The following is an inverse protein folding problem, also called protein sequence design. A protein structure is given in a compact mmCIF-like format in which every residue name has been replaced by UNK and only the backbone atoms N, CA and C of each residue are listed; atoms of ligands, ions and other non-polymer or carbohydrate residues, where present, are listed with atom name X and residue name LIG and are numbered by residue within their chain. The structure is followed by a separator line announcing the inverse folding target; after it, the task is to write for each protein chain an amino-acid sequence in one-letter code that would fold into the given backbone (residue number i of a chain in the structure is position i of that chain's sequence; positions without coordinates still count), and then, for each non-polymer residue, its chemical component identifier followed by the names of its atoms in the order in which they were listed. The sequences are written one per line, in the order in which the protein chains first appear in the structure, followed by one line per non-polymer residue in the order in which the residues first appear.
data_IF_084280826779
#
_entry.id   IF_084280826779
#
_cell.length_a   1.000
_cell.length_b   1.000
_cell.length_c   1.000
_cell.angle_alpha   90.00
_cell.angle_beta   90.00
_cell.angle_gamma   90.00
#
_symmetry.space_group_name_H-M   'P 1'
#
loop_
_entity.id
_entity.type
_entity.pdbx_description
1 polymer ?
#
# COMPACT_ATOMS: atom_id res chain seq x y z
N UNK A 1 -30.07 -36.58 15.29
CA UNK A 1 -31.02 -35.65 15.80
C UNK A 1 -30.26 -34.84 16.18
N UNK A 2 -30.76 -33.44 15.98
CA UNK A 2 -31.10 -32.44 15.42
C UNK A 2 -31.78 -31.10 15.37
N UNK A 3 -31.59 -30.21 15.01
CA UNK A 3 -31.91 -28.46 15.12
C UNK A 3 -30.43 -27.96 15.37
N UNK A 4 -29.51 -27.04 14.15
CA UNK A 4 -30.58 -26.19 13.08
C UNK A 4 -30.89 -25.06 13.63
N UNK A 5 -30.74 -23.83 13.23
CA UNK A 5 -31.10 -22.19 14.03
C UNK A 5 -30.39 -21.58 12.84
N UNK A 6 -31.48 -20.98 12.16
CA UNK A 6 -31.28 -20.23 11.45
C UNK A 6 -31.46 -18.77 11.59
N UNK A 7 -30.51 -17.75 11.43
CA UNK A 7 -31.22 -16.36 11.22
C UNK A 7 -30.19 -15.51 10.12
N UNK A 8 -31.08 -15.26 9.09
CA UNK A 8 -30.69 -14.27 8.38
C UNK A 8 -30.90 -12.94 8.07
N UNK A 9 -30.04 -12.49 8.16
CA UNK A 9 -30.61 -10.87 7.42
C UNK A 9 -30.14 -10.41 6.31
N UNK A 10 -31.37 -9.00 6.14
CA UNK A 10 -31.55 -8.71 4.68
C UNK A 10 -30.84 -7.68 3.90
N UNK A 11 -30.87 -7.69 2.70
CA UNK A 11 -30.23 -6.70 1.20
C UNK A 11 -30.37 -5.19 1.89
N UNK A 12 -29.40 -4.40 1.12
CA UNK A 12 -29.13 -2.97 0.99
C UNK A 12 -28.29 -2.68 0.52
N UNK A 13 -28.83 -2.78 -1.04
CA UNK A 13 -27.68 -1.94 -1.99
C UNK A 13 -28.07 -0.64 -2.84
N UNK A 14 -27.67 0.47 -2.56
CA UNK A 14 -27.98 1.68 -3.38
C UNK A 14 -27.27 1.74 -4.49
N UNK A 15 -28.13 1.97 -5.71
CA UNK A 15 -27.78 2.43 -7.15
C UNK A 15 -27.08 3.70 -6.86
N UNK A 16 -26.05 4.23 -7.94
CA UNK A 16 -26.29 5.15 -9.02
C UNK A 16 -26.32 4.42 -10.16
N UNK A 17 -27.11 5.79 -11.15
CA UNK A 17 -27.60 5.44 -12.03
C UNK A 17 -26.69 6.23 -13.32
N UNK A 18 -26.58 5.28 -14.56
CA UNK A 18 -25.78 6.16 -15.35
C UNK A 18 -26.48 7.40 -16.23
N UNK A 19 -25.36 7.47 -16.39
CA UNK A 19 -25.60 8.24 -18.16
C UNK A 19 -24.43 8.33 -18.78
N UNK A 20 -24.16 7.50 -19.83
CA UNK A 20 -22.93 7.52 -20.93
C UNK A 20 -23.40 8.67 -22.10
N UNK A 21 -22.48 8.80 -22.98
CA UNK A 21 -22.86 9.02 -24.79
C UNK A 21 -22.69 10.43 -24.83
N UNK A 22 -21.75 10.99 -25.96
CA UNK A 22 -21.50 10.71 -27.11
C UNK A 22 -20.16 11.14 -27.44
N UNK A 23 -19.32 10.22 -28.17
CA UNK A 23 -18.06 10.18 -28.86
C UNK A 23 -18.81 10.87 -30.49
N UNK A 24 -17.30 11.71 -30.70
CA UNK A 24 -17.38 12.02 -32.11
C UNK A 24 -15.51 12.98 -32.18
N UNK A 25 -14.95 12.87 -33.56
CA UNK A 25 -13.32 12.67 -33.89
C UNK A 25 -13.55 14.07 -33.93
N UNK A 26 -11.56 14.56 -34.02
CA UNK A 26 -11.35 15.88 -34.29
C UNK A 26 -11.53 15.77 -36.11
N UNK A 27 -11.23 17.53 -36.22
CA UNK A 27 -10.89 17.72 -37.43
C UNK A 27 -9.84 19.14 -36.74
N UNK A 28 -8.62 19.01 -37.44
CA UNK A 28 -7.60 19.92 -38.40
C UNK A 28 -7.79 19.81 -39.46
N UNK A 29 -7.44 21.42 -39.98
CA UNK A 29 -6.17 22.24 -39.85
C UNK A 29 -6.40 23.54 -39.98
N UNK A 30 -4.88 24.38 -39.76
CA UNK A 30 -4.71 25.12 -39.84
C UNK A 30 -3.19 26.13 -39.07
N UNK A 31 -2.82 26.81 -40.10
CA UNK A 31 -1.27 27.14 -40.29
C UNK A 31 -0.66 28.20 -40.08
N UNK A 32 0.38 28.63 -39.60
CA UNK A 32 1.14 29.99 -39.81
C UNK A 32 0.50 30.99 -39.12
N UNK A 33 1.40 31.63 -37.52
CA UNK A 33 2.53 32.36 -37.79
C UNK A 33 2.96 33.00 -36.51
N UNK A 34 4.18 33.61 -36.62
CA UNK A 34 5.49 33.69 -35.89
C UNK A 34 5.01 34.86 -34.69
N UNK A 35 5.40 35.05 -33.45
CA UNK A 35 5.15 35.96 -33.06
C UNK A 35 6.10 35.68 -31.62
N UNK A 36 7.13 36.14 -31.41
CA UNK A 36 8.74 35.97 -30.80
C UNK A 36 7.97 35.95 -28.90
N UNK A 37 8.45 34.79 -28.49
CA UNK A 37 8.28 34.65 -26.83
C UNK A 37 9.71 34.31 -25.82
N UNK A 38 10.53 35.16 -25.08
CA UNK A 38 11.70 34.80 -25.31
C UNK A 38 12.66 33.22 -24.97
N UNK A 39 13.03 33.01 -25.03
CA UNK A 39 13.89 31.98 -24.49
C UNK A 39 14.68 31.76 -23.41
N UNK A 40 14.28 30.44 -22.93
CA UNK A 40 14.19 29.94 -21.66
C UNK A 40 15.87 29.74 -21.36
N UNK A 41 16.57 30.62 -20.67
CA UNK A 41 18.10 30.31 -20.68
C UNK A 41 17.83 28.83 -19.72
N UNK A 42 19.67 28.18 -19.77
CA UNK A 42 19.92 27.20 -19.40
C UNK A 42 19.93 27.44 -17.58
N UNK A 43 19.46 26.19 -16.68
CA UNK A 43 19.58 25.98 -15.34
C UNK A 43 20.58 26.55 -14.74
N UNK A 44 21.00 27.66 -14.69
CA UNK A 44 22.19 27.88 -13.42
C UNK A 44 21.48 28.83 -12.13
N UNK A 45 21.05 27.54 -11.28
CA UNK A 45 20.72 27.39 -10.29
C UNK A 45 21.22 26.40 -9.31
N UNK A 46 22.12 25.80 -9.41
CA UNK A 46 23.14 24.93 -8.59
C UNK A 46 23.96 25.00 -7.33
N UNK A 47 24.37 26.35 -7.27
CA UNK A 47 25.21 26.87 -6.00
C UNK A 47 24.81 27.95 -5.04
N UNK A 48 23.66 28.00 -5.35
CA UNK A 48 23.01 29.20 -3.88
C UNK A 48 22.44 28.43 -2.67
N UNK A 49 22.20 26.73 -3.14
CA UNK A 49 21.87 25.98 -1.88
C UNK A 49 22.98 25.62 -0.45
N UNK A 50 24.07 25.55 -1.06
CA UNK A 50 24.92 24.98 -0.19
C UNK A 50 25.65 25.99 0.54
N UNK A 51 25.63 27.48 0.34
CA UNK A 51 25.95 28.34 0.81
C UNK A 51 25.33 28.91 2.57
N UNK A 52 24.00 28.31 2.00
CA UNK A 52 23.41 29.10 2.86
C UNK A 52 22.93 27.78 4.44
N UNK A 53 23.32 26.71 4.23
CA UNK A 53 23.66 25.37 4.88
C UNK A 53 24.98 25.71 5.86
N UNK A 54 26.02 26.28 5.36
CA UNK A 54 27.06 26.69 6.14
C UNK A 54 26.97 27.97 7.45
N UNK A 55 26.84 28.69 6.78
CA UNK A 55 25.83 30.18 7.23
C UNK A 55 25.24 29.76 8.56
N UNK A 56 24.11 28.83 8.99
CA UNK A 56 23.61 28.31 9.86
C UNK A 56 24.53 27.58 11.07
N UNK A 57 25.67 27.56 10.76
CA UNK A 57 26.59 26.26 12.21
C UNK A 57 27.60 27.30 12.52
N UNK A 58 27.54 28.80 11.91
CA UNK A 58 28.75 29.87 12.60
C UNK A 58 27.61 30.29 14.14
N UNK A 59 26.01 30.26 13.87
CA UNK A 59 25.18 31.13 15.03
C UNK A 59 25.83 30.62 16.12
N UNK A 60 26.20 29.76 16.36
CA UNK A 60 26.66 28.51 18.00
C UNK A 60 27.42 29.59 19.11
N UNK A 61 28.03 30.69 18.57
CA UNK A 61 29.16 31.43 19.56
C UNK A 61 28.50 32.83 19.65
N UNK A 62 27.71 33.47 19.57
CA UNK A 62 27.07 34.92 19.69
C UNK A 62 26.89 34.84 21.23
N UNK A 63 27.88 34.98 22.02
CA UNK A 63 27.42 35.26 23.42
C UNK A 63 25.74 36.27 23.58
N UNK A 64 24.88 35.90 24.13
CA UNK A 64 24.17 37.01 24.47
C UNK A 64 24.22 37.88 25.40
N UNK A 65 24.44 38.99 24.35
CA UNK A 65 24.49 40.37 25.10
C UNK A 65 23.50 40.53 26.44
N UNK A 66 23.89 40.67 27.45
CA UNK A 66 22.68 40.87 28.50
C UNK A 66 22.83 42.00 29.21
N UNK A 67 23.59 43.18 28.57
CA UNK A 67 23.56 44.28 29.05
C UNK A 67 23.22 45.38 28.15
N UNK A 68 21.65 45.22 28.51
CA UNK A 68 20.69 46.95 28.16
C UNK A 68 21.38 47.79 29.01
N UNK A 69 21.10 48.76 28.35
CA UNK A 69 21.34 49.98 29.26
C UNK A 69 20.86 50.54 30.18
N UNK A 70 21.63 50.68 31.11
CA UNK A 70 21.84 50.83 32.90
C UNK A 70 20.95 51.82 32.75
N UNK A 71 19.43 51.57 33.76
CA UNK A 71 18.74 52.40 33.85
C UNK A 71 19.06 53.38 34.52
N UNK A 72 19.03 54.74 34.16
CA UNK A 72 18.93 55.99 35.28
C UNK A 72 17.86 55.86 36.26
N UNK A 73 17.93 55.72 37.47
CA UNK A 73 17.00 55.54 38.38
C UNK A 73 16.01 56.72 38.82
N UNK A 74 15.31 56.39 38.02
CA UNK A 74 13.52 57.32 38.13
C UNK A 74 12.76 56.53 38.91
N UNK A 75 13.17 57.01 40.36
CA UNK A 75 12.25 56.32 40.97
C UNK A 75 10.31 56.92 41.44
N UNK A 76 10.04 55.78 41.03
CA UNK A 76 8.06 55.70 41.29
C UNK A 76 7.76 54.54 41.99
N UNK A 77 7.40 55.44 43.51
CA UNK A 77 6.27 54.24 43.95
C UNK A 77 5.16 52.82 43.17
N UNK A 78 5.46 53.00 42.12
CA UNK A 78 5.11 52.16 40.93
C UNK A 78 5.94 50.73 40.25
N UNK A 79 7.31 50.73 40.39
CA UNK A 79 7.72 49.88 40.14
C UNK A 79 8.31 48.74 40.90
N UNK A 80 7.65 48.81 42.06
CA UNK A 80 8.05 47.08 43.24
C UNK A 80 6.58 46.52 42.60
N UNK A 81 5.48 46.93 42.41
CA UNK A 81 4.42 45.79 41.40
C UNK A 81 4.89 45.54 39.95
N UNK A 82 5.70 46.42 39.52
CA UNK A 82 6.04 45.60 37.95
C UNK A 82 7.30 44.89 38.17
N UNK A 83 7.83 44.92 38.83
CA UNK A 83 8.52 43.69 39.15
C UNK A 83 8.85 42.67 40.25
N UNK A 84 7.46 42.54 40.47
CA UNK A 84 6.85 41.39 41.21
C UNK A 84 6.54 40.59 39.95
N UNK A 85 5.76 41.38 39.19
CA UNK A 85 5.00 40.72 38.15
C UNK A 85 6.16 40.05 37.05
N UNK A 86 7.50 40.75 36.96
CA UNK A 86 7.95 40.06 35.86
C UNK A 86 8.68 38.91 36.41
N UNK A 87 8.75 38.87 37.89
CA UNK A 87 9.46 38.04 38.60
C UNK A 87 8.45 36.44 38.41
N UNK A 88 7.21 37.09 38.45
CA UNK A 88 6.34 36.09 38.33
C UNK A 88 6.43 35.55 37.64
N UNK A 89 6.21 36.27 36.37
CA UNK A 89 6.09 35.59 34.80
C UNK A 89 7.39 34.79 33.97
N UNK A 90 8.50 35.03 35.02
CA UNK A 90 9.70 35.14 34.71
C UNK A 90 9.74 33.21 35.84
N UNK A 91 9.29 32.94 36.59
CA UNK A 91 9.67 32.02 37.49
C UNK A 91 8.18 31.17 36.63
N UNK A 92 7.20 31.43 36.11
CA UNK A 92 6.26 30.55 35.68
C UNK A 92 6.67 30.34 34.01
N UNK A 93 7.23 30.73 33.38
CA UNK A 93 8.31 30.85 32.02
C UNK A 93 9.07 29.70 32.70
N UNK A 94 10.01 29.43 33.58
CA UNK A 94 11.02 28.40 33.71
C UNK A 94 10.09 27.43 34.39
N UNK A 95 9.11 27.33 34.93
CA UNK A 95 8.02 26.01 35.52
C UNK A 95 7.51 25.20 34.00
N UNK A 96 7.33 26.26 33.14
CA UNK A 96 7.08 26.14 31.77
C UNK A 96 8.22 25.02 30.81
N UNK A 97 8.91 25.48 30.91
CA UNK A 97 10.49 25.23 30.36
C UNK A 97 10.96 23.75 30.72
N UNK A 98 10.67 23.63 32.08
CA UNK A 98 11.39 22.48 32.87
C UNK A 98 10.18 21.56 32.46
N UNK A 99 8.68 21.30 32.72
CA UNK A 99 8.33 20.83 32.88
C UNK A 99 7.78 19.90 31.36
N UNK A 100 8.38 20.62 29.95
CA UNK A 100 8.51 20.78 28.73
C UNK A 100 9.66 19.56 28.24
N UNK A 101 10.56 19.95 28.66
CA UNK A 101 12.06 19.83 28.93
C UNK A 101 11.67 17.89 29.74
N UNK A 102 10.91 17.77 30.20
CA UNK A 102 10.47 16.61 31.03
C UNK A 102 9.88 15.83 30.27
N UNK A 103 8.74 16.56 29.54
CA UNK A 103 7.61 15.70 28.56
C UNK A 103 8.61 15.43 27.61
N UNK A 104 9.73 16.22 27.02
CA UNK A 104 10.62 15.88 25.92
C UNK A 104 11.58 14.24 26.32
N UNK A 105 11.83 14.57 27.35
CA UNK A 105 13.08 13.11 28.18
C UNK A 105 11.91 12.33 28.29
N UNK A 106 10.65 12.34 28.64
CA UNK A 106 9.91 11.06 28.78
C UNK A 106 9.90 10.54 27.25
N UNK A 107 9.46 11.03 25.79
CA UNK A 107 9.07 10.98 24.74
C UNK A 107 10.06 10.32 24.20
N UNK A 108 11.42 10.35 24.60
CA UNK A 108 12.66 10.02 23.61
C UNK A 108 12.95 8.55 24.40
N UNK A 109 12.63 8.53 25.82
CA UNK A 109 12.68 7.09 26.72
C UNK A 109 11.55 6.49 25.76
N UNK A 110 10.42 7.11 25.73
CA UNK A 110 9.57 5.96 25.29
C UNK A 110 9.89 5.66 24.21
N UNK A 111 10.29 6.08 22.69
CA UNK A 111 10.79 5.88 21.56
C UNK A 111 12.16 4.77 21.42
N UNK A 112 13.16 4.73 22.45
CA UNK A 112 14.11 4.09 22.45
C UNK A 112 13.39 2.75 22.69
N UNK A 113 12.21 2.43 23.76
CA UNK A 113 11.90 1.20 24.28
C UNK A 113 11.01 0.67 23.19
N UNK A 114 10.18 1.37 22.59
CA UNK A 114 9.70 1.21 20.79
C UNK A 114 10.22 0.35 20.25
N UNK A 115 11.85 0.87 20.21
CA UNK A 115 12.66 0.75 18.78
C UNK A 115 13.37 -0.66 19.44
N UNK A 116 13.53 -0.68 20.60
CA UNK A 116 13.73 -2.07 21.24
C UNK A 116 13.10 -3.20 20.93
N UNK A 117 11.93 -2.93 21.32
CA UNK A 117 10.23 -3.86 21.28
C UNK A 117 10.40 -4.15 19.57
N UNK A 118 10.80 -3.10 18.65
CA UNK A 118 10.77 -3.45 17.21
C UNK A 118 11.55 -4.53 17.05
N UNK A 119 13.21 -4.02 17.56
CA UNK A 119 14.25 -4.82 17.26
C UNK A 119 14.11 -6.75 17.79
N UNK A 120 13.60 -6.41 18.84
CA UNK A 120 13.36 -7.69 19.17
C UNK A 120 12.22 -8.73 18.60
N UNK A 121 11.40 -8.02 18.13
CA UNK A 121 10.17 -8.59 17.06
C UNK A 121 10.80 -9.02 15.76
N UNK A 122 11.77 -8.30 15.10
CA UNK A 122 12.56 -8.37 13.99
C UNK A 122 13.00 -9.42 14.28
N UNK A 123 14.21 -9.43 15.22
CA UNK A 123 14.70 -11.35 15.45
C UNK A 123 13.90 -12.35 15.65
N UNK A 124 12.95 -12.36 16.43
CA UNK A 124 12.18 -13.73 16.93
C UNK A 124 11.38 -14.00 15.27
N UNK A 125 11.08 -12.91 14.64
CA UNK A 125 10.39 -12.94 12.96
C UNK A 125 11.75 -13.69 12.00
N UNK A 126 12.44 -12.95 12.26
CA UNK A 126 13.61 -14.04 11.64
C UNK A 126 13.81 -15.05 11.74
N UNK A 127 14.12 -15.62 13.01
CA UNK A 127 14.24 -16.73 13.52
C UNK A 127 12.95 -17.91 13.09
N UNK A 128 12.00 -17.40 13.80
CA UNK A 128 10.82 -18.26 12.93
C UNK A 128 10.90 -18.06 11.00
N UNK A 129 10.99 -17.49 10.83
CA UNK A 129 11.40 -18.01 9.29
C UNK A 129 12.76 -18.92 8.66
N UNK A 130 13.61 -18.69 9.57
CA UNK A 130 14.29 -19.26 9.42
C UNK A 130 14.17 -20.60 9.70
N UNK A 131 13.23 -21.11 10.77
CA UNK A 131 13.00 -22.59 11.20
C UNK A 131 12.25 -23.02 10.07
N UNK A 132 11.21 -22.35 9.73
CA UNK A 132 10.21 -22.68 8.41
C UNK A 132 10.72 -23.18 7.24
N UNK A 133 12.37 -22.12 6.76
CA UNK A 133 12.61 -22.64 5.85
C UNK A 133 13.78 -23.97 5.95
N UNK A 134 14.17 -24.40 7.19
CA UNK A 134 14.76 -25.75 7.53
C UNK A 134 13.13 -26.95 7.65
N UNK A 135 12.08 -26.42 8.06
CA UNK A 135 11.04 -27.33 7.91
C UNK A 135 11.05 -27.63 6.62
N UNK A 136 10.74 -26.73 5.66
CA UNK A 136 10.44 -26.59 4.23
C UNK A 136 11.75 -27.34 3.06
N UNK A 137 12.94 -26.87 3.59
CA UNK A 137 13.71 -27.81 2.81
C UNK A 137 13.59 -29.29 3.42
N UNK A 138 13.49 -29.45 4.66
CA UNK A 138 13.57 -31.19 5.05
C UNK A 138 12.08 -31.48 4.63
N UNK A 139 11.04 -31.27 4.37
CA UNK A 139 9.87 -31.47 3.85
C UNK A 139 10.40 -31.91 2.31
N UNK A 140 11.10 -31.37 1.09
CA UNK A 140 10.82 -31.56 0.31
C UNK A 140 12.02 -32.50 0.33
N UNK A 141 13.04 -32.77 0.63
CA UNK A 141 14.12 -33.58 0.83
C UNK A 141 13.49 -35.14 1.07
N UNK A 142 12.56 -34.96 2.14
CA UNK A 142 11.45 -36.22 2.32
C UNK A 142 10.64 -36.56 1.44
N UNK A 143 10.60 -35.44 0.46
CA UNK A 143 8.98 -35.04 -0.89
C UNK A 143 10.27 -35.73 -1.89
N UNK A 144 11.64 -36.25 -1.92
CA UNK A 144 12.45 -36.58 -2.86
C UNK A 144 11.70 -38.06 -3.52
N UNK A 145 11.54 -37.81 -4.33
CA UNK A 145 10.46 -38.54 -5.40
C UNK A 145 8.96 -38.96 -5.50
N UNK A 146 8.08 -37.89 -5.43
CA UNK A 146 7.21 -37.79 -6.43
C UNK A 146 7.41 -37.71 -7.50
N UNK A 147 7.10 -38.57 -8.53
CA UNK A 147 7.12 -37.67 -10.26
C UNK A 147 6.34 -36.27 -10.16
N UNK A 148 7.43 -35.21 -10.88
CA UNK A 148 7.04 -33.96 -11.38
C UNK A 148 5.54 -34.78 -12.13
N UNK A 149 4.27 -34.28 -11.88
CA UNK A 149 3.43 -34.25 -12.60
C UNK A 149 3.63 -34.00 -14.24
N UNK A 150 4.14 -34.70 -15.49
CA UNK A 150 4.34 -33.71 -16.20
C UNK A 150 3.83 -32.52 -16.91
N UNK A 151 4.09 -31.59 -17.26
CA UNK A 151 3.38 -30.50 -17.34
C UNK A 151 2.38 -30.79 -18.32
N UNK A 152 2.46 -31.87 -19.41
CA UNK A 152 1.19 -32.78 -19.65
C UNK A 152 -0.26 -33.40 -19.23
N UNK A 153 -0.32 -33.44 -17.78
CA UNK A 153 -1.61 -33.58 -17.32
C UNK A 153 -2.28 -32.59 -17.08
N UNK A 154 -3.84 -33.52 -17.96
CA UNK A 154 -4.91 -32.14 -17.68
C UNK A 154 -5.22 -31.26 -16.44
N UNK A 155 -5.07 -30.47 -16.46
CA UNK A 155 -5.83 -29.64 -15.34
C UNK A 155 -7.68 -29.48 -15.56
N UNK A 156 -8.03 -30.44 -15.06
CA UNK A 156 -9.05 -30.10 -14.72
C UNK A 156 -9.38 -29.43 -13.65
N UNK A 157 -10.34 -28.11 -13.26
CA UNK A 157 -10.68 -27.44 -11.94
C UNK A 157 -12.09 -27.44 -12.05
N UNK A 158 -12.79 -26.99 -11.52
CA UNK A 158 -14.09 -26.47 -11.00
C UNK A 158 -14.26 -24.83 -10.25
N UNK A 159 -15.31 -24.71 -10.79
CA UNK A 159 -15.94 -23.01 -10.76
C UNK A 159 -16.03 -23.02 -9.28
N UNK A 160 -15.48 -22.35 -8.03
CA UNK A 160 -16.27 -22.12 -6.83
C UNK A 160 -16.78 -20.80 -6.72
N UNK A 161 -16.58 -19.99 -7.52
CA UNK A 161 -17.23 -18.59 -7.41
C UNK A 161 -17.28 -18.24 -9.05
N UNK A 162 -18.22 -17.32 -9.14
CA UNK A 162 -17.78 -16.61 -10.42
C UNK A 162 -18.55 -15.29 -10.15
N UNK A 163 -18.06 -14.22 -10.14
CA UNK A 163 -18.21 -12.70 -10.38
C UNK A 163 -18.47 -12.04 -11.70
N UNK A 164 -19.63 -11.36 -12.19
CA UNK A 164 -19.72 -11.13 -13.93
C UNK A 164 -19.69 -9.74 -13.84
N UNK A 165 -19.86 -8.88 -12.95
CA UNK A 165 -19.28 -7.66 -12.46
C UNK A 165 -18.07 -7.32 -12.57
N UNK A 166 -17.17 -7.81 -12.34
CA UNK A 166 -15.91 -7.94 -12.10
C UNK A 166 -14.89 -8.56 -13.18
N UNK A 167 -15.69 -9.55 -14.49
CA UNK A 167 -15.60 -10.27 -15.06
C UNK A 167 -14.29 -11.48 -14.41
N UNK A 168 -14.49 -11.99 -13.38
CA UNK A 168 -13.64 -12.85 -12.53
C UNK A 168 -14.13 -14.00 -12.03
N UNK A 169 -13.35 -15.17 -12.16
CA UNK A 169 -14.25 -16.46 -11.55
C UNK A 169 -12.74 -17.12 -10.62
N UNK A 170 -13.26 -18.00 -9.61
CA UNK A 170 -12.39 -18.64 -8.82
C UNK A 170 -12.73 -20.39 -8.86
N UNK A 171 -11.17 -20.64 -9.28
CA UNK A 171 -10.72 -22.55 -9.36
C UNK A 171 -10.68 -23.06 -8.03
N UNK A 172 -11.33 -23.93 -7.41
CA UNK A 172 -11.23 -24.89 -6.94
C UNK A 172 -9.50 -25.44 -6.94
N UNK A 173 -8.50 -25.49 -7.62
CA UNK A 173 -7.23 -25.72 -7.75
C UNK A 173 -6.17 -24.28 -7.81
N UNK A 174 -4.74 -24.75 -7.04
CA UNK A 174 -3.70 -23.54 -7.53
C UNK A 174 -2.50 -24.10 -7.86
N UNK A 175 -1.83 -23.62 -7.30
CA UNK A 175 0.07 -24.01 -7.69
C UNK A 175 0.16 -25.50 -7.42
N UNK A 176 -0.16 -26.16 -6.51
CA UNK A 176 0.21 -27.38 -5.92
C UNK A 176 -0.65 -28.17 -6.68
N UNK A 177 -1.42 -27.96 -7.85
CA UNK A 177 -2.15 -28.90 -8.46
C UNK A 177 -1.56 -28.12 -10.24
N UNK A 178 -1.34 -27.50 -10.19
CA UNK A 178 -0.29 -27.19 -11.08
C UNK A 178 -1.14 -25.89 -12.11
N UNK A 179 -1.79 -25.21 -11.52
CA UNK A 179 -2.15 -24.13 -12.24
C UNK A 179 -1.06 -23.10 -11.69
N UNK A 180 -0.99 -22.25 -13.11
CA UNK A 180 0.24 -21.50 -13.26
C UNK A 180 -0.52 -19.67 -13.71
N UNK A 181 -0.05 -18.86 -13.01
CA UNK A 181 -0.23 -17.42 -13.53
C UNK A 181 -0.46 -17.27 -15.52
N UNK A 182 -0.95 -16.79 -15.79
CA UNK A 182 -1.05 -16.59 -17.35
C UNK A 182 -1.81 -18.05 -17.89
N UNK A 183 -2.08 -19.09 -17.39
CA UNK A 183 -2.53 -20.62 -18.23
C UNK A 183 -4.33 -20.00 -18.61
N UNK A 184 -4.46 -20.44 -19.19
CA UNK A 184 -5.88 -20.11 -20.39
C UNK A 184 -6.27 -21.59 -19.80
N UNK A 185 -7.86 -21.75 -19.36
CA UNK A 185 -8.60 -22.33 -19.43
C UNK A 185 -9.95 -22.38 -20.14
N UNK A 186 -10.40 -23.54 -20.54
CA UNK A 186 -11.48 -23.43 -21.15
C UNK A 186 -12.65 -23.81 -20.44
N UNK A 187 -14.13 -23.27 -20.35
CA UNK A 187 -15.09 -23.42 -19.38
C UNK A 187 -16.12 -24.27 -19.99
N UNK A 188 -16.02 -25.78 -20.03
CA UNK A 188 -17.20 -26.14 -20.60
C UNK A 188 -18.05 -26.74 -19.23
N UNK A 189 -19.86 -26.37 -19.80
CA UNK A 189 -21.30 -26.32 -19.51
C UNK A 189 -21.95 -27.53 -20.22
N UNK A 190 -22.11 -29.28 -19.31
CA UNK A 190 -22.50 -29.88 -20.18
C UNK A 190 -22.24 -29.92 -21.80
N UNK A 191 -20.79 -29.82 -21.65
CA UNK A 191 -20.10 -30.22 -22.79
C UNK A 191 -19.60 -29.46 -23.86
N UNK A 192 -20.32 -28.16 -23.96
CA UNK A 192 -20.23 -26.91 -24.45
C UNK A 192 -19.32 -25.39 -23.76
N UNK A 193 -18.13 -25.44 -25.14
CA UNK A 193 -17.64 -24.13 -24.81
C UNK A 193 -18.58 -22.77 -23.77
N UNK A 194 -18.27 -22.38 -22.64
CA UNK A 194 -19.20 -21.15 -22.19
C UNK A 194 -18.06 -20.41 -22.06
N UNK A 195 -16.85 -20.35 -21.92
CA UNK A 195 -16.34 -19.32 -22.08
C UNK A 195 -14.36 -19.77 -21.72
N UNK A 196 -13.68 -18.85 -22.10
CA UNK A 196 -12.14 -18.83 -22.25
C UNK A 196 -11.55 -17.91 -20.88
N UNK A 197 -10.66 -18.71 -19.72
CA UNK A 197 -10.34 -17.98 -18.64
C UNK A 197 -9.22 -17.61 -18.78
N UNK A 198 -8.39 -16.87 -18.24
CA UNK A 198 -6.72 -16.78 -18.18
C UNK A 198 -7.11 -16.41 -16.87
N UNK A 199 -5.66 -17.39 -16.33
CA UNK A 199 -5.58 -16.79 -14.76
C UNK A 199 -4.68 -16.36 -14.24
N UNK A 200 -5.42 -15.29 -13.73
CA UNK A 200 -4.33 -13.78 -13.07
C UNK A 200 -3.87 -13.84 -11.40
N UNK A 201 -4.44 -14.64 -10.57
CA UNK A 201 -3.56 -14.64 -9.43
C UNK A 201 -3.55 -16.50 -9.00
N UNK A 202 -2.85 -16.90 -8.65
CA UNK A 202 -2.54 -18.41 -8.10
C UNK A 202 -2.10 -18.31 -6.43
N UNK A 203 -3.03 -18.85 -5.53
CA UNK A 203 -2.85 -19.51 -4.26
C UNK A 203 -2.09 -21.36 -4.48
N UNK A 204 -1.97 -21.20 -3.16
CA UNK A 204 -1.43 -22.83 -2.66
C UNK A 204 -2.74 -23.93 -3.59
N UNK A 205 -3.82 -23.37 -3.25
CA UNK A 205 -5.22 -24.61 -3.37
C UNK A 205 -6.01 -24.02 -4.47
N UNK A 206 -6.08 -22.54 -4.61
CA UNK A 206 -7.30 -21.95 -5.10
C UNK A 206 -6.44 -20.78 -5.97
N UNK A 207 -7.01 -20.30 -7.46
CA UNK A 207 -6.88 -19.57 -8.78
C UNK A 207 -7.72 -19.12 -8.78
N UNK A 208 -7.16 -17.25 -8.90
CA UNK A 208 -8.33 -16.34 -9.42
C UNK A 208 -8.07 -16.01 -11.39
N UNK A 209 -9.31 -16.44 -11.68
CA UNK A 209 -8.94 -16.01 -13.12
C UNK A 209 -10.26 -15.14 -13.79
N UNK A 210 -9.45 -14.22 -14.87
CA UNK A 210 -10.13 -13.43 -15.75
C UNK A 210 -11.05 -14.21 -17.05
N UNK A 211 -12.05 -13.59 -17.30
CA UNK A 211 -12.83 -13.91 -18.19
C UNK A 211 -12.58 -13.45 -19.77
N UNK A 212 -11.54 -13.92 -20.52
CA UNK A 212 -11.47 -13.33 -21.72
C UNK A 212 -12.29 -13.12 -23.13
N UNK A 213 -13.18 -14.43 -22.79
CA UNK A 213 -13.80 -14.48 -24.33
C UNK A 213 -15.01 -15.40 -23.25
N UNK A 214 -16.48 -15.01 -24.16
CA UNK A 214 -17.80 -15.85 -23.47
C UNK A 214 -18.24 -16.00 -25.14
N UNK A 215 -18.73 -17.64 -24.86
CA UNK A 215 -19.24 -17.95 -26.06
C UNK A 215 -20.90 -17.62 -25.71
N UNK A 216 -21.26 -16.99 -26.92
CA UNK A 216 -22.98 -16.61 -27.01
C UNK A 216 -23.87 -15.77 -25.67
N UNK A 217 -22.40 -15.46 -25.24
CA UNK A 217 -23.10 -14.06 -24.07
C UNK A 217 -23.50 -14.99 -22.86
N UNK A 218 -23.20 -16.65 -22.80
CA UNK A 218 -23.38 -17.00 -21.00
C UNK A 218 -21.95 -16.91 -20.85
N UNK A 219 -22.33 -16.66 -19.34
CA UNK A 219 -21.13 -16.42 -18.42
C UNK A 219 -21.01 -17.31 -17.52
N UNK A 220 -19.72 -17.85 -17.08
CA UNK A 220 -19.21 -19.28 -16.39
C UNK A 220 -20.29 -18.87 -14.97
N UNK A 221 -20.78 -20.20 -14.66
CA UNK A 221 -21.08 -20.40 -13.09
C UNK A 221 -20.35 -21.12 -12.05
N UNK A 222 -20.85 -20.99 -11.13
CA UNK A 222 -20.47 -21.89 -9.69
C UNK A 222 -20.82 -23.12 -10.48
N UNK A 223 -19.58 -24.18 -10.19
CA UNK A 223 -19.85 -25.84 -10.24
C UNK A 223 -19.82 -26.20 -12.14
N UNK A 224 -19.34 -25.19 -12.74
CA UNK A 224 -18.55 -25.10 -14.39
C UNK A 224 -17.24 -25.51 -14.32
N UNK A 225 -16.68 -26.68 -14.96
CA UNK A 225 -16.06 -27.27 -15.09
C UNK A 225 -15.00 -26.52 -16.11
N UNK A 226 -13.67 -25.77 -15.77
CA UNK A 226 -12.66 -25.30 -16.23
C UNK A 226 -11.51 -26.72 -16.76
N UNK A 227 -11.02 -26.41 -18.23
CA UNK A 227 -10.13 -27.32 -18.39
C UNK A 227 -9.25 -26.51 -19.54
N UNK A 228 -7.82 -27.48 -19.23
CA UNK A 228 -6.88 -26.69 -20.39
C UNK A 228 -6.96 -27.82 -21.56
N UNK A 229 -7.65 -26.68 -22.51
CA UNK A 229 -7.43 -27.58 -24.10
C UNK A 229 -6.22 -26.97 -24.23
N UNK A 230 -5.63 -26.98 -25.23
CA UNK A 230 -4.68 -27.08 -26.08
C UNK A 230 -5.18 -26.47 -27.59
N UNK A 231 -5.14 -24.96 -27.79
CA UNK A 231 -5.90 -24.81 -28.84
C UNK A 231 -4.76 -25.50 -29.94
N UNK A 232 -5.86 -26.19 -30.73
CA UNK A 232 -5.56 -26.98 -32.19
C UNK A 232 -4.45 -25.89 -32.92
N UNK A 233 -3.24 -26.25 -32.77
CA UNK A 233 -1.94 -25.32 -33.96
C UNK A 233 -2.25 -25.51 -35.45
N UNK A 234 -2.08 -24.46 -36.18
CA UNK A 234 -2.10 -25.33 -37.51
C UNK A 234 -1.45 -26.25 -37.90
#
# INVERSE_FOLDING_TARGET
MGAAVAAGWWIGARRPENSSLMMEPAPAPASLNEGSGPVPAPPEEAETAEESVQSAWNEEEIPIRTDGPASAAVGGAADGQQDELLELVTSESRLVTVRMAQEIAGLRRELDDRAERIRKLSEALAEAQAALDVRESRRAEAAGRLPERSPDAPVEARIVDANPELGLVVLDQGARQGVRYGLTLTVLRDRRRVARLRVVDVRERVAGAAVEETARGDYPQTGDRAVLIRPDGP
#
